data_IF_283012624513
#
_entry.id   IF_283012624513
#
_cell.length_a   1.000
_cell.length_b   1.000
_cell.length_c   1.000
_cell.angle_alpha   90.00
_cell.angle_beta   90.00
_cell.angle_gamma   90.00
#
_symmetry.space_group_name_H-M   'P 1'
#
loop_
_entity.id
_entity.type
_entity.pdbx_description
1 polymer ?
#
# COMPACT_ATOMS: atom_id res chain seq x y z
N UNK A 1 8.90 -32.56 5.00
CA UNK A 1 8.68 -32.71 3.58
C UNK A 1 8.95 -31.29 2.74
N UNK A 2 8.94 -30.55 1.74
CA UNK A 2 8.97 -29.25 0.80
C UNK A 2 7.27 -29.53 0.33
N UNK A 3 6.55 -28.38 0.76
CA UNK A 3 5.17 -28.29 0.24
C UNK A 3 5.47 -28.32 -1.56
N UNK A 4 4.37 -28.70 -2.09
CA UNK A 4 4.59 -28.30 -3.39
C UNK A 4 3.96 -27.47 -3.78
N UNK A 5 3.87 -27.15 -5.33
CA UNK A 5 3.40 -25.65 -5.50
C UNK A 5 2.28 -25.76 -5.66
N UNK A 6 1.55 -26.51 -6.13
CA UNK A 6 -0.45 -27.01 -6.16
C UNK A 6 -0.70 -26.93 -4.56
N UNK A 7 -0.14 -27.60 -3.73
CA UNK A 7 -0.52 -27.26 -2.35
C UNK A 7 -0.36 -26.03 -1.87
N UNK A 8 0.97 -25.35 -1.78
CA UNK A 8 0.84 -24.32 -2.10
C UNK A 8 -0.45 -22.70 -2.57
N UNK A 9 -0.49 -22.89 -3.51
CA UNK A 9 -1.69 -22.47 -4.04
C UNK A 9 -2.45 -22.46 -3.62
N UNK A 10 -3.27 -24.24 -3.19
CA UNK A 10 -4.70 -24.32 -2.66
C UNK A 10 -4.97 -23.87 -1.53
N UNK A 11 -3.56 -23.71 -0.42
CA UNK A 11 -3.79 -22.69 0.87
C UNK A 11 -3.54 -21.55 0.57
N UNK A 12 -2.87 -21.17 -0.24
CA UNK A 12 -3.02 -19.33 -1.02
C UNK A 12 -4.54 -19.01 -1.15
N UNK A 13 -5.07 -19.51 -1.76
CA UNK A 13 -6.58 -19.40 -1.82
C UNK A 13 -7.57 -19.84 -0.63
N UNK A 14 -7.10 -20.75 0.18
CA UNK A 14 -8.02 -20.96 1.02
C UNK A 14 -7.73 -19.63 2.16
N UNK A 15 -6.51 -19.59 2.22
CA UNK A 15 -6.57 -17.87 3.04
C UNK A 15 -7.15 -16.87 2.65
N UNK A 16 -6.74 -16.59 1.21
CA UNK A 16 -7.44 -15.45 0.59
C UNK A 16 -8.76 -15.54 1.07
N UNK A 17 -9.53 -16.51 0.72
CA UNK A 17 -10.78 -16.73 1.27
C UNK A 17 -11.55 -16.46 2.49
N UNK A 18 -10.67 -17.33 3.38
CA UNK A 18 -10.76 -17.06 5.26
C UNK A 18 -10.55 -15.21 5.34
N UNK A 19 -9.42 -14.62 4.97
CA UNK A 19 -9.58 -13.44 5.04
C UNK A 19 -10.54 -12.41 4.61
N UNK A 20 -11.03 -12.55 3.29
CA UNK A 20 -12.27 -11.73 3.11
C UNK A 20 -13.34 -12.35 3.73
N UNK A 21 -13.93 -13.32 3.64
CA UNK A 21 -14.55 -13.47 4.67
C UNK A 21 -14.94 -12.70 5.92
N UNK A 22 -13.66 -12.39 6.35
CA UNK A 22 -13.81 -11.74 7.50
C UNK A 22 -13.35 -10.56 8.14
N UNK A 23 -13.18 -9.92 6.95
CA UNK A 23 -12.91 -8.49 6.49
C UNK A 23 -13.54 -8.09 5.11
N UNK A 24 -14.92 -8.20 5.50
CA UNK A 24 -15.98 -7.62 3.79
C UNK A 24 -15.53 -7.05 3.13
N UNK A 25 -15.10 -5.01 4.03
CA UNK A 25 -15.26 -3.82 3.89
C UNK A 25 -13.35 -3.30 3.73
N UNK A 26 -12.49 -4.88 3.68
CA UNK A 26 -11.46 -4.25 3.70
C UNK A 26 -11.00 -3.44 2.25
N UNK A 27 -10.13 -2.44 2.24
CA UNK A 27 -10.03 -1.52 1.36
C UNK A 27 -8.92 -0.37 1.53
N UNK A 28 -8.46 0.27 0.53
CA UNK A 28 -7.67 1.06 0.96
C UNK A 28 -7.59 2.07 2.17
N UNK A 29 -7.04 2.13 3.15
CA UNK A 29 -7.78 3.12 4.52
C UNK A 29 -6.86 4.86 4.20
N UNK A 30 -6.25 5.18 3.29
CA UNK A 30 -6.04 6.82 3.06
C UNK A 30 -7.68 7.14 2.35
N UNK A 31 -8.17 8.08 2.58
CA UNK A 31 -8.74 8.97 2.02
C UNK A 31 -8.86 9.55 0.75
N UNK A 32 -8.90 9.70 -0.49
CA UNK A 32 -8.73 10.49 -1.14
C UNK A 32 -10.09 10.61 -2.72
N UNK A 33 -10.51 11.41 -3.24
CA UNK A 33 -11.46 11.02 -4.33
C UNK A 33 -10.64 11.72 -6.08
N UNK A 34 -9.52 11.81 -5.84
CA UNK A 34 -8.81 11.18 -7.48
C UNK A 34 -7.25 10.95 -7.53
N UNK A 35 -6.87 10.30 -8.30
CA UNK A 35 -5.71 9.49 -8.68
C UNK A 35 -4.62 10.46 -8.37
N UNK A 36 -4.81 11.99 -8.38
CA UNK A 36 -3.73 12.88 -7.52
C UNK A 36 -3.80 12.63 -6.57
N UNK A 37 -5.15 12.84 -5.49
CA UNK A 37 -4.86 12.67 -4.16
C UNK A 37 -4.56 11.94 -3.60
N UNK A 38 -4.80 10.42 -4.14
CA UNK A 38 -4.29 9.18 -3.77
C UNK A 38 -2.63 8.83 -3.34
N UNK A 39 -2.16 9.54 -4.64
CA UNK A 39 -1.12 9.50 -5.14
C UNK A 39 -0.15 10.38 -3.89
N UNK A 40 -0.78 11.91 -3.37
CA UNK A 40 0.10 12.54 -2.40
C UNK A 40 -0.22 11.84 -1.29
N UNK A 41 -1.57 11.48 -0.93
CA UNK A 41 -1.70 10.83 0.15
C UNK A 41 -1.09 9.49 0.53
N UNK A 42 -0.38 8.90 -0.48
CA UNK A 42 0.76 7.82 -0.38
C UNK A 42 2.03 8.09 -0.31
N UNK A 43 2.40 9.34 -0.76
CA UNK A 43 3.98 9.73 -0.15
C UNK A 43 3.60 10.10 1.30
N UNK A 44 2.76 10.82 1.60
CA UNK A 44 2.45 11.18 2.95
C UNK A 44 2.68 10.09 3.78
N UNK A 45 2.29 9.12 3.49
CA UNK A 45 1.55 7.50 4.51
C UNK A 45 3.45 7.06 4.45
N UNK A 46 4.59 7.58 3.89
CA UNK A 46 6.04 7.22 4.01
C UNK A 46 6.34 7.53 5.44
N UNK A 47 6.45 6.37 6.63
CA UNK A 47 6.74 6.54 7.80
C UNK A 47 5.94 7.53 8.64
N UNK A 48 4.83 7.56 8.43
CA UNK A 48 3.33 7.97 8.92
C UNK A 48 2.19 7.02 8.69
N UNK A 49 1.63 6.87 10.11
CA UNK A 49 0.25 6.32 9.95
C UNK A 49 -0.67 7.12 8.96
N UNK A 50 -1.86 6.13 8.44
CA UNK A 50 -2.83 6.34 7.60
C UNK A 50 -4.04 7.19 8.06
N UNK A 51 -4.08 6.93 9.39
CA UNK A 51 -4.95 8.21 10.78
C UNK A 51 -4.47 9.27 10.58
N UNK A 52 -3.12 9.85 10.58
CA UNK A 52 -2.30 10.85 10.62
C UNK A 52 -2.50 11.59 9.45
N UNK A 53 -1.98 10.64 8.22
CA UNK A 53 -2.45 11.35 6.55
C UNK A 53 -4.15 11.70 6.19
N UNK A 54 -4.87 10.94 6.77
CA UNK A 54 -6.39 11.70 6.87
C UNK A 54 -6.27 12.39 7.35
N UNK A 55 -6.45 13.08 8.74
CA UNK A 55 -6.41 14.30 8.85
C UNK A 55 -5.89 15.64 8.33
N UNK A 56 -4.70 15.25 8.34
CA UNK A 56 -4.13 16.31 7.17
C UNK A 56 -4.36 16.43 5.95
N UNK A 57 -4.79 15.71 4.89
CA UNK A 57 -5.27 15.45 3.61
C UNK A 57 -6.74 16.15 3.59
N UNK A 58 -7.11 15.97 4.51
CA UNK A 58 -8.97 16.80 5.13
C UNK A 58 -8.99 18.00 4.51
N UNK A 59 -7.82 18.64 5.22
CA UNK A 59 -7.62 20.63 5.51
C UNK A 59 -6.91 20.62 3.82
N UNK A 60 -5.65 19.61 3.75
CA UNK A 60 -4.51 20.41 2.38
C UNK A 60 -5.56 20.09 1.01
N UNK A 61 -6.01 19.06 0.67
CA UNK A 61 -7.50 18.98 -0.42
C UNK A 61 -8.35 19.96 -0.86
N UNK A 62 -8.75 20.96 0.47
CA UNK A 62 -9.25 22.26 0.17
C UNK A 62 -8.77 23.17 -0.05
N UNK A 63 -7.02 23.02 0.29
CA UNK A 63 -6.21 24.23 0.05
C UNK A 63 -6.12 24.25 -1.37
N UNK A 64 -5.26 22.77 -1.59
CA UNK A 64 -4.76 22.67 -2.99
C UNK A 64 -5.65 21.06 -3.58
N UNK A 65 -6.21 22.12 -4.73
CA UNK A 65 -7.67 20.94 -4.91
C UNK A 65 -6.88 20.66 -6.51
N UNK A 66 -6.04 21.31 -7.33
CA UNK A 66 -5.35 20.11 -8.28
C UNK A 66 -4.46 20.09 -8.33
N UNK A 67 -3.56 19.26 -9.71
CA UNK A 67 -2.52 19.43 -9.58
C UNK A 67 -1.53 20.36 -9.94
N UNK A 68 -2.02 21.34 -10.57
CA UNK A 68 -1.64 22.40 -10.89
C UNK A 68 -1.22 23.33 -9.47
N UNK A 69 -2.33 23.36 -8.37
CA UNK A 69 -2.20 24.05 -7.14
C UNK A 69 -0.98 23.56 -6.38
N UNK A 70 -0.64 22.37 -6.85
CA UNK A 70 0.49 21.71 -5.72
C UNK A 70 1.62 21.81 -6.73
N UNK A 71 1.80 21.87 -7.97
CA UNK A 71 2.77 21.84 -8.91
C UNK A 71 3.62 23.17 -8.27
N UNK A 72 2.98 24.62 -8.48
CA UNK A 72 3.09 26.09 -8.39
C UNK A 72 2.65 26.79 -6.88
N UNK A 73 2.62 25.51 -5.83
CA UNK A 73 2.53 26.31 -4.48
C UNK A 73 3.96 26.59 -4.06
N UNK A 74 4.15 27.14 -2.84
CA UNK A 74 5.32 27.52 -2.46
C UNK A 74 5.67 26.02 -0.95
N UNK A 75 7.06 25.76 -1.85
CA UNK A 75 7.11 24.48 -1.27
C UNK A 75 7.25 24.68 0.64
N UNK A 76 7.90 26.01 1.17
CA UNK A 76 8.19 26.00 2.36
C UNK A 76 6.41 26.32 3.10
N UNK A 77 5.45 26.25 1.87
CA UNK A 77 3.59 26.14 3.13
C UNK A 77 3.36 24.89 3.14
N UNK A 78 3.17 24.50 1.67
CA UNK A 78 3.36 23.07 1.85
C UNK A 78 3.85 22.14 2.98
N UNK A 79 5.23 22.17 3.29
CA UNK A 79 6.24 21.88 4.46
C UNK A 79 5.19 22.36 5.82
N UNK A 80 4.72 23.22 5.75
CA UNK A 80 4.25 23.51 6.88
C UNK A 80 2.92 22.72 7.25
N UNK A 81 2.25 23.06 6.13
CA UNK A 81 0.85 22.03 6.38
C UNK A 81 0.60 20.79 6.20
N UNK A 82 1.83 20.07 6.36
CA UNK A 82 1.81 18.85 6.32
C UNK A 82 3.02 18.22 7.38
N UNK A 83 3.54 18.99 7.97
CA UNK A 83 4.32 19.28 8.99
C UNK A 83 4.13 17.87 9.89
N UNK A 84 2.91 17.25 10.69
CA UNK A 84 2.79 16.65 11.25
C UNK A 84 3.18 15.00 10.86
N UNK A 85 3.33 15.12 9.60
CA UNK A 85 3.65 13.62 8.85
C UNK A 85 4.90 13.37 8.97
N UNK A 86 5.80 13.88 9.30
CA UNK A 86 7.47 13.69 9.45
C UNK A 86 7.60 14.02 8.11
N UNK A 87 9.21 14.38 8.47
CA UNK A 87 9.94 14.35 6.83
C UNK A 87 9.01 14.97 6.04
N UNK A 88 8.65 16.21 6.37
CA UNK A 88 7.62 17.19 5.84
C UNK A 88 8.42 17.77 4.67
N UNK A 89 9.77 18.65 5.17
CA UNK A 89 10.49 19.51 3.91
C UNK A 89 10.79 18.18 2.89
N UNK A 90 11.24 17.49 2.99
CA UNK A 90 11.15 16.16 1.73
C UNK A 90 10.41 16.08 1.18
N UNK A 91 8.77 15.14 1.97
CA UNK A 91 7.82 15.04 1.10
C UNK A 91 7.03 16.39 0.72
N UNK A 92 7.23 17.57 0.91
CA UNK A 92 6.69 18.51 0.47
C UNK A 92 7.70 18.87 -1.06
N UNK A 93 8.87 19.14 -1.36
CA UNK A 93 9.18 18.82 -2.53
C UNK A 93 9.26 17.58 -3.62
N UNK A 94 9.06 16.74 -2.89
CA UNK A 94 8.54 15.25 -3.59
C UNK A 94 6.97 15.31 -3.93
N UNK A 95 6.12 16.00 -3.18
CA UNK A 95 4.86 16.45 -3.92
C UNK A 95 5.02 17.17 -4.98
N UNK A 96 5.46 18.75 -4.51
CA UNK A 96 5.49 19.35 -6.04
C UNK A 96 6.25 19.08 -6.90
N UNK A 97 7.18 18.60 -6.78
CA UNK A 97 8.08 18.12 -8.08
C UNK A 97 7.10 17.31 -8.96
N UNK A 98 6.42 16.24 -8.29
CA UNK A 98 5.52 15.02 -8.75
C UNK A 98 4.39 15.94 -9.54
N UNK A 99 4.02 16.70 -8.70
CA UNK A 99 2.92 17.71 -9.34
C UNK A 99 3.07 18.35 -10.41
N UNK A 100 4.44 19.01 -10.52
CA UNK A 100 4.66 19.75 -11.87
C UNK A 100 4.94 19.31 -12.73
N UNK A 101 5.90 17.57 -12.69
CA UNK A 101 5.99 16.47 -13.63
C UNK A 101 4.67 16.35 -14.10
N UNK A 102 3.61 15.92 -13.38
CA UNK A 102 2.16 15.54 -13.89
C UNK A 102 1.53 16.64 -14.36
N UNK A 103 1.86 18.02 -14.69
CA UNK A 103 1.22 19.28 -15.12
C UNK A 103 1.95 19.48 -16.56
N UNK A 104 3.19 19.16 -16.43
CA UNK A 104 4.43 19.41 -17.50
C UNK A 104 4.54 18.30 -18.32
N UNK A 105 4.24 16.79 -18.39
CA UNK A 105 4.81 15.96 -18.97
C UNK A 105 3.18 15.07 -19.26
N UNK A 106 2.27 15.14 -18.38
CA UNK A 106 0.96 14.24 -18.45
C UNK A 106 0.00 15.10 -18.58
N UNK A 107 -0.49 16.31 -19.23
CA UNK A 107 -1.55 16.63 -19.11
C UNK A 107 -2.18 16.69 -17.70
N UNK A 108 -2.17 17.09 -16.91
CA UNK A 108 -2.34 16.84 -15.40
C UNK A 108 -3.04 15.70 -15.19
N UNK A 109 -2.88 15.05 -15.43
CA UNK A 109 -3.21 13.01 -15.77
C UNK A 109 -2.26 12.28 -14.92
N UNK A 110 -2.48 12.08 -13.71
CA UNK A 110 -1.76 10.82 -12.95
C UNK A 110 -1.64 9.42 -13.98
N UNK A 111 0.08 9.25 -14.24
CA UNK A 111 0.29 8.47 -15.39
C UNK A 111 -0.47 6.81 -15.00
N UNK A 112 -0.63 6.08 -15.66
CA UNK A 112 -1.22 4.91 -15.50
C UNK A 112 -0.60 3.82 -16.11
N UNK A 113 0.85 4.12 -15.47
CA UNK A 113 2.25 2.54 -15.88
C UNK A 113 2.80 2.88 -15.13
N UNK A 114 3.63 1.67 -14.22
CA UNK A 114 4.33 1.83 -13.51
C UNK A 114 5.89 2.33 -13.68
N UNK A 115 6.09 2.17 -14.79
CA UNK A 115 7.74 3.31 -15.28
C UNK A 115 7.49 4.93 -15.38
N UNK A 116 6.70 5.31 -15.67
CA UNK A 116 6.00 6.76 -15.67
C UNK A 116 6.33 6.84 -14.17
N UNK A 117 4.98 5.99 -13.44
CA UNK A 117 4.78 6.76 -12.02
C UNK A 117 5.50 6.73 -11.31
N UNK A 118 7.09 5.39 -11.35
CA UNK A 118 8.25 5.45 -10.50
C UNK A 118 9.29 6.42 -10.53
N UNK A 119 8.98 7.15 -12.33
CA UNK A 119 9.89 8.23 -12.92
C UNK A 119 9.32 9.65 -12.30
N UNK A 120 8.29 9.56 -11.15
CA UNK A 120 7.63 10.90 -10.40
C UNK A 120 8.59 10.91 -9.39
N UNK A 121 9.04 12.07 -8.77
CA UNK A 121 9.82 12.39 -7.34
C UNK A 121 8.84 11.56 -6.33
N UNK A 122 9.59 10.91 -5.31
CA UNK A 122 9.14 10.85 -4.06
C UNK A 122 8.59 9.31 -4.37
N UNK A 123 8.12 9.27 -5.64
CA UNK A 123 7.49 7.71 -5.84
C UNK A 123 7.86 6.59 -5.80
N UNK A 124 7.48 5.53 -5.30
CA UNK A 124 8.45 4.42 -5.30
C UNK A 124 7.53 3.20 -5.83
N UNK A 125 8.13 2.09 -5.72
CA UNK A 125 7.63 0.61 -6.67
C UNK A 125 6.38 0.48 -5.60
N UNK A 126 6.43 0.52 -3.99
CA UNK A 126 5.02 0.69 -3.26
C UNK A 126 4.30 1.32 -3.79
N UNK A 127 4.50 2.87 -3.87
CA UNK A 127 3.44 4.02 -4.28
C UNK A 127 2.74 3.68 -5.74
N UNK A 128 3.42 3.54 -6.74
CA UNK A 128 3.19 3.61 -8.01
C UNK A 128 2.03 1.99 -7.84
N UNK A 129 2.48 0.70 -7.05
CA UNK A 129 1.35 0.00 -7.26
C UNK A 129 0.18 0.33 -6.63
N UNK A 130 -0.06 0.80 -5.61
CA UNK A 130 -0.61 1.47 -4.48
C UNK A 130 -1.51 2.26 -5.52
N UNK A 131 -1.55 3.36 -6.47
CA UNK A 131 -2.20 4.03 -7.58
C UNK A 131 -2.26 3.16 -8.66
N UNK A 132 -1.73 2.42 -9.33
CA UNK A 132 -1.74 1.41 -10.18
C UNK A 132 -3.37 0.51 -9.37
N UNK A 133 -3.15 -0.12 -8.36
CA UNK A 133 -4.45 -0.61 -8.36
C UNK A 133 -5.92 -0.10 -7.57
N UNK A 134 -5.39 0.85 -6.93
CA UNK A 134 -6.67 1.46 -6.51
C UNK A 134 -7.13 2.79 -7.67
N UNK A 135 -6.56 2.86 -8.94
CA UNK A 135 -6.71 3.89 -9.84
C UNK A 135 -7.07 3.33 -11.25
N UNK A 136 -6.44 3.00 -11.04
CA UNK A 136 -6.19 1.93 -13.13
C UNK A 136 -7.07 0.58 -13.06
N UNK A 137 -7.33 -0.04 -11.60
CA UNK A 137 -7.37 -1.88 -11.50
C UNK A 137 -6.50 -2.78 -12.12
N UNK A 138 -4.96 -1.82 -12.34
CA UNK A 138 -4.08 -2.72 -12.88
C UNK A 138 -3.64 -4.07 -11.97
N UNK A 139 -3.81 -4.98 -12.11
CA UNK A 139 -3.30 -6.16 -11.16
C UNK A 139 -1.76 -6.07 -10.44
N UNK A 140 -1.82 -5.18 -9.16
CA UNK A 140 -0.94 -5.17 -8.40
C UNK A 140 -0.80 -5.25 -6.84
N UNK A 141 0.29 -5.79 -6.66
CA UNK A 141 0.84 -6.15 -5.34
C UNK A 141 0.92 -5.19 -4.32
N UNK A 142 0.93 -4.86 -3.28
CA UNK A 142 1.68 -3.94 -2.00
C UNK A 142 2.01 -4.28 -1.50
N UNK A 143 3.73 -4.52 -1.28
CA UNK A 143 4.26 -5.41 -0.16
C UNK A 143 4.72 -4.37 0.86
N UNK A 144 4.30 -4.25 1.79
CA UNK A 144 4.26 -3.35 3.22
C UNK A 144 4.94 -4.30 4.16
N UNK A 145 5.45 -4.09 5.52
CA UNK A 145 5.40 -4.60 6.34
C UNK A 145 4.88 -5.84 6.90
N UNK A 146 3.58 -5.75 6.78
CA UNK A 146 2.44 -6.81 7.38
C UNK A 146 2.58 -7.70 5.96
N UNK A 147 2.74 -7.57 4.60
CA UNK A 147 2.73 -8.37 3.72
C UNK A 147 4.07 -9.21 3.93
N UNK A 148 5.08 -8.24 4.31
CA UNK A 148 6.72 -9.12 4.49
C UNK A 148 6.59 -10.26 5.76
N UNK A 149 5.94 -9.53 7.14
CA UNK A 149 6.39 -10.24 8.52
C UNK A 149 5.18 -11.57 8.05
N UNK A 150 3.60 -11.27 7.38
CA UNK A 150 2.60 -12.23 7.47
C UNK A 150 3.33 -13.43 6.31
N UNK A 151 3.40 -12.97 5.14
CA UNK A 151 3.91 -14.12 4.25
C UNK A 151 4.52 -14.79 4.41
N UNK A 152 6.10 -14.09 5.59
CA UNK A 152 7.13 -14.89 5.90
C UNK A 152 6.54 -16.48 7.02
N UNK A 153 6.06 -15.52 8.48
CA UNK A 153 4.87 -16.37 8.85
C UNK A 153 4.07 -17.58 8.33
N UNK A 154 3.49 -17.26 7.11
CA UNK A 154 2.83 -18.41 6.48
C UNK A 154 3.53 -19.12 5.52
N UNK A 155 4.87 -19.11 5.62
CA UNK A 155 6.10 -19.80 5.24
C UNK A 155 6.12 -19.76 3.42
N UNK A 156 5.38 -18.69 2.61
CA UNK A 156 5.07 -18.34 1.12
C UNK A 156 6.45 -17.93 0.99
N UNK A 157 7.56 -17.21 1.42
CA UNK A 157 8.39 -16.65 1.13
C UNK A 157 9.42 -16.90 2.79
N UNK A 158 11.03 -16.09 2.14
CA UNK A 158 11.98 -16.88 2.79
C UNK A 158 12.56 -15.28 3.05
N UNK A 159 12.62 -14.25 1.79
CA UNK A 159 13.37 -13.18 1.56
C UNK A 159 12.17 -12.13 2.81
N UNK A 160 13.45 -10.92 2.50
CA UNK A 160 12.52 -9.55 3.43
C UNK A 160 12.66 -8.50 2.36
N UNK A 161 13.46 -8.56 1.02
CA UNK A 161 13.61 -7.77 -0.29
C UNK A 161 11.85 -7.87 -0.96
N UNK A 162 11.50 -6.50 -0.86
CA UNK A 162 9.89 -6.55 -0.93
C UNK A 162 9.49 -6.55 -2.70
N UNK A 163 10.79 -6.38 -3.40
CA UNK A 163 10.44 -6.97 -4.90
C UNK A 163 10.33 -8.24 -5.29
N UNK A 164 11.13 -8.87 -4.05
CA UNK A 164 11.10 -10.43 -4.60
C UNK A 164 10.02 -11.46 -3.89
N UNK A 165 9.60 -10.69 -2.49
CA UNK A 165 8.53 -11.07 -2.54
C UNK A 165 6.84 -11.04 -3.21
N UNK A 166 6.72 -9.65 -3.77
CA UNK A 166 5.89 -9.42 -5.11
C UNK A 166 5.89 -10.37 -6.01
N UNK A 167 7.16 -10.47 -6.34
CA UNK A 167 7.23 -11.51 -7.62
C UNK A 167 6.78 -12.95 -6.88
N UNK A 168 7.19 -13.43 -5.98
CA UNK A 168 7.12 -14.61 -5.18
C UNK A 168 5.20 -15.16 -5.19
N UNK A 169 4.62 -14.10 -4.56
CA UNK A 169 2.97 -13.60 -3.84
C UNK A 169 2.62 -14.03 -5.55
N UNK A 170 2.69 -13.02 -6.37
CA UNK A 170 2.28 -12.75 -7.67
C UNK A 170 2.07 -14.49 -8.59
N UNK A 171 2.71 -14.91 -8.21
CA UNK A 171 3.38 -16.97 -8.68
C UNK A 171 2.08 -17.27 -8.13
N UNK A 172 1.71 -17.16 -6.89
CA UNK A 172 1.26 -18.02 -5.40
C UNK A 172 -0.50 -17.72 -5.50
N UNK A 173 -0.77 -16.60 -5.54
CA UNK A 173 -2.07 -15.90 -5.42
C UNK A 173 -2.44 -15.36 -7.24
N UNK A 174 -4.27 -15.38 -6.94
CA UNK A 174 -4.57 -15.46 -8.22
C UNK A 174 -4.85 -13.50 -8.33
N UNK A 175 -4.41 -13.47 -9.37
CA UNK A 175 -4.47 -11.88 -10.05
C UNK A 175 -5.79 -11.04 -9.47
N UNK A 176 -6.66 -11.77 -9.84
CA UNK A 176 -7.59 -11.26 -8.84
C UNK A 176 -7.91 -10.93 -7.82
N UNK A 177 -6.82 -10.98 -7.41
CA UNK A 177 -6.57 -10.73 -5.49
C UNK A 177 -5.86 -10.14 -5.02
N UNK A 178 -4.84 -9.90 -5.90
CA UNK A 178 -3.60 -9.29 -5.41
C UNK A 178 -3.60 -7.32 -4.87
N UNK A 179 -4.33 -7.03 -5.08
CA UNK A 179 -4.67 -5.49 -4.77
C UNK A 179 -5.84 -5.54 -3.58
N UNK A 180 -6.54 -6.53 -3.77
CA UNK A 180 -7.38 -6.61 -1.93
C UNK A 180 -6.60 -7.69 -0.90
N UNK A 181 -5.51 -8.57 -1.44
CA UNK A 181 -4.87 -9.33 -0.45
C UNK A 181 -4.08 -8.57 0.55
N UNK A 182 -3.46 -7.03 -0.46
CA UNK A 182 -2.70 -6.58 0.73
C UNK A 182 -3.71 -5.80 1.62
N UNK A 183 -4.58 -5.77 1.51
CA UNK A 183 -5.58 -4.59 2.63
C UNK A 183 -5.98 -5.61 3.52
N UNK A 184 -6.70 -6.82 3.34
CA UNK A 184 -6.93 -8.10 3.73
C UNK A 184 -5.61 -8.22 4.87
N UNK A 185 -4.59 -8.27 4.50
CA UNK A 185 -3.16 -8.86 5.11
C UNK A 185 -3.04 -7.93 6.34
N UNK A 186 -3.42 -6.44 5.62
CA UNK A 186 -2.86 -5.22 6.63
C UNK A 186 -4.09 -5.52 7.95
N UNK A 187 -4.93 -5.59 7.27
CA UNK A 187 -5.89 -5.66 8.25
C UNK A 187 -6.00 -7.01 9.43
N UNK A 188 -5.84 -7.98 8.90
CA UNK A 188 -5.56 -9.35 9.77
C UNK A 188 -4.02 -8.97 10.71
N UNK A 189 -3.23 -8.34 10.26
CA UNK A 189 -1.77 -7.44 10.40
C UNK A 189 -2.38 -6.85 11.86
N UNK A 190 -3.25 -5.81 12.05
CA UNK A 190 -3.63 -4.94 12.98
C UNK A 190 -4.11 -5.40 13.92
N UNK A 191 -5.44 -6.33 13.56
CA UNK A 191 -6.71 -7.00 14.46
C UNK A 191 -6.24 -8.45 15.25
N UNK A 192 -5.22 -8.78 14.53
CA UNK A 192 -5.25 -10.59 14.83
C UNK A 192 -3.53 -10.98 15.29
N UNK A 193 -3.16 -10.93 14.20
CA UNK A 193 -1.30 -10.86 13.68
C UNK A 193 -0.77 -9.98 14.33
N UNK A 194 -0.80 -9.33 15.71
CA UNK A 194 -0.16 -8.47 15.97
C UNK A 194 1.50 -8.69 15.99
N UNK A 195 2.48 -8.27 15.47
CA UNK A 195 3.62 -8.28 15.49
C UNK A 195 4.61 -8.89 17.15
N UNK A 196 3.89 -8.29 18.09
CA UNK A 196 4.83 -8.63 19.27
C UNK A 196 4.11 -9.79 20.22
N UNK A 197 2.60 -9.54 19.67
CA UNK A 197 1.53 -10.15 20.33
C UNK A 197 0.48 -11.03 19.58
N UNK A 198 0.81 -11.54 18.74
CA UNK A 198 -0.33 -12.72 17.79
C UNK A 198 -1.27 -13.50 18.81
N UNK A 199 -2.78 -13.19 18.05
CA UNK A 199 -3.97 -13.61 18.62
C UNK A 199 -4.26 -15.11 17.70
N UNK A 200 -2.82 -16.08 18.04
CA UNK A 200 -3.18 -16.98 17.31
C UNK A 200 -4.51 -17.91 17.90
N UNK A 201 -4.67 -18.28 18.91
CA UNK A 201 -6.07 -18.60 19.20
C UNK A 201 -6.89 -18.25 18.77
N UNK A 202 -7.42 -17.43 18.74
CA UNK A 202 -8.02 -16.67 17.57
C UNK A 202 -8.34 -16.59 16.31
N UNK A 203 -7.02 -16.64 15.71
CA UNK A 203 -7.01 -16.91 14.00
C UNK A 203 -7.45 -17.71 13.12
N UNK A 204 -8.14 -17.16 12.41
CA UNK A 204 -8.78 -17.83 11.37
C UNK A 204 -8.28 -18.50 10.38
N UNK A 205 -6.92 -18.45 10.13
CA UNK A 205 -5.65 -18.45 9.93
C UNK A 205 -4.91 -19.94 10.46
N UNK A 206 -5.07 -20.77 11.92
CA UNK A 206 -4.37 -21.35 12.80
C UNK A 206 -3.59 -22.10 11.96
N UNK A 207 -4.90 -23.19 11.68
CA UNK A 207 -4.45 -24.29 11.24
C UNK A 207 -3.43 -24.35 9.46
N UNK A 208 -3.58 -23.13 8.90
CA UNK A 208 -3.16 -23.24 7.82
C UNK A 208 -1.70 -22.25 8.16
N UNK A 209 -1.08 -22.30 9.38
CA UNK A 209 -0.08 -21.14 9.62
C UNK A 209 1.24 -22.04 10.22
N UNK A 210 2.08 -22.40 9.44
CA UNK A 210 3.39 -23.10 10.12
C UNK A 210 3.38 -22.23 10.90
N UNK A 211 3.83 -20.91 11.55
CA UNK A 211 4.04 -20.44 12.68
C UNK A 211 3.32 -20.26 13.51
N UNK A 212 2.13 -20.61 13.74
CA UNK A 212 0.92 -20.86 14.91
C UNK A 212 1.73 -21.36 16.10
N UNK A 213 1.34 -20.46 17.21
CA UNK A 213 1.96 -20.92 18.28
C UNK A 213 1.01 -21.63 19.34
N UNK A 214 0.20 -22.11 18.82
CA UNK A 214 -0.74 -22.99 19.33
C UNK A 214 -1.04 -24.44 18.86
#
# INVERSE_FOLDING_TARGET
MRESKVKKQERAEEIASRLRALYPDSKCSLNYKSAHELLVATILSAQCTDHRVNIVTKDLFQKYRTPTDFAYCSVMDLAKDIHSCGYHNQKAKNIQGSSLKIVEEHDEIVPGSLNELVALPGVGRKTANCVLGEIYNVPSMVIDTHMIRIMGLLNFTKTKDAKQIELEMMEIFDEKDWVNLTHLVIDHGRAVCIARRPQCGDCVLVDLCPSSSV
#
